data_IF_583522850300
#
_entry.id   IF_583522850300
#
_cell.length_a   1.000
_cell.length_b   1.000
_cell.length_c   1.000
_cell.angle_alpha   90.00
_cell.angle_beta   90.00
_cell.angle_gamma   90.00
#
_symmetry.space_group_name_H-M   'P 1'
#
loop_
_entity.id
_entity.type
_entity.pdbx_description
1 polymer ?
#
# COMPACT_ATOMS: atom_id res chain seq x y z
N UNK A 1 16.44 -16.51 -12.14
CA UNK A 1 14.87 -15.99 -11.92
C UNK A 1 15.59 -14.32 -11.99
N UNK A 2 16.24 -13.46 -12.43
CA UNK A 2 16.32 -12.18 -11.83
C UNK A 2 15.08 -11.81 -10.99
N UNK A 3 15.08 -11.52 -9.77
CA UNK A 3 13.98 -10.39 -8.94
C UNK A 3 14.94 -9.41 -8.64
N UNK A 4 14.31 -8.72 -9.80
CA UNK A 4 14.47 -7.32 -10.06
C UNK A 4 13.87 -6.62 -9.04
N UNK A 5 14.02 -6.65 -7.81
CA UNK A 5 13.13 -6.09 -6.48
C UNK A 5 13.93 -4.78 -6.68
N UNK A 6 12.49 -4.03 -7.18
CA UNK A 6 12.80 -1.94 -7.41
C UNK A 6 12.12 -1.68 -6.11
N UNK A 7 14.13 -1.55 -5.74
CA UNK A 7 13.90 -0.64 -3.67
C UNK A 7 13.33 0.83 -4.27
N UNK A 8 12.49 1.02 -3.17
CA UNK A 8 12.28 2.40 -2.88
C UNK A 8 13.93 3.32 -2.78
N UNK A 9 13.70 4.84 -3.20
CA UNK A 9 14.79 5.44 -2.90
C UNK A 9 14.66 5.57 -1.18
N UNK A 10 15.76 6.25 -0.55
CA UNK A 10 15.83 6.45 0.77
C UNK A 10 15.30 7.23 1.51
N UNK A 11 14.24 8.11 0.86
CA UNK A 11 12.95 8.97 1.09
C UNK A 11 12.06 8.16 1.18
N UNK A 12 11.72 7.67 0.36
CA UNK A 12 10.94 6.37 0.00
C UNK A 12 10.75 5.20 1.47
N UNK A 13 11.51 5.00 1.31
CA UNK A 13 12.01 4.06 2.50
C UNK A 13 11.18 4.83 3.55
N UNK A 14 11.93 6.07 3.95
CA UNK A 14 12.12 6.42 4.96
C UNK A 14 10.25 6.87 5.48
N UNK A 15 9.95 7.51 4.67
CA UNK A 15 8.24 7.59 4.17
C UNK A 15 7.31 6.41 4.73
N UNK A 16 7.78 5.07 4.08
CA UNK A 16 6.93 3.75 4.18
C UNK A 16 7.07 3.64 5.78
N UNK A 17 8.35 4.08 6.39
CA UNK A 17 8.47 3.54 7.83
C UNK A 17 7.92 4.27 8.49
N UNK A 18 7.68 5.81 8.41
CA UNK A 18 7.11 6.61 8.81
C UNK A 18 5.16 6.27 9.06
N UNK A 19 4.89 5.78 7.75
CA UNK A 19 3.27 5.61 7.99
C UNK A 19 2.92 3.96 8.21
N UNK A 20 4.64 3.18 8.63
CA UNK A 20 4.58 1.67 9.38
C UNK A 20 4.17 2.52 10.87
N UNK A 21 5.06 3.09 11.36
CA UNK A 21 5.10 3.25 12.75
C UNK A 21 3.47 3.77 13.47
N UNK A 22 3.04 4.83 12.25
CA UNK A 22 1.38 5.24 12.59
C UNK A 22 0.49 3.77 12.73
N UNK A 23 0.73 3.31 11.39
CA UNK A 23 -0.60 2.44 11.68
C UNK A 23 -0.36 1.23 12.73
N UNK A 24 0.42 0.53 13.01
CA UNK A 24 1.54 0.26 14.05
C UNK A 24 1.07 0.41 15.52
N UNK A 25 1.28 1.95 15.82
CA UNK A 25 0.65 2.60 16.69
C UNK A 25 -1.18 2.73 17.16
N UNK A 26 -1.92 2.42 15.83
CA UNK A 26 -2.89 2.78 15.88
C UNK A 26 -4.01 1.45 15.73
N UNK A 27 -3.05 0.59 15.56
CA UNK A 27 -2.83 -1.02 15.50
C UNK A 27 -3.39 -1.74 17.18
N UNK A 28 -2.23 -1.20 17.68
CA UNK A 28 -1.62 -1.27 19.29
C UNK A 28 -2.60 -0.83 20.12
N UNK A 29 -2.86 0.12 19.99
CA UNK A 29 -4.24 1.21 20.86
C UNK A 29 -5.39 0.37 20.73
N UNK A 30 -6.08 0.26 19.41
CA UNK A 30 -7.47 -0.57 18.95
C UNK A 30 -7.24 -1.97 19.80
N UNK A 31 -6.17 -2.76 19.85
CA UNK A 31 -5.73 -4.26 20.40
C UNK A 31 -6.06 -4.21 21.71
N UNK A 32 -5.36 -2.91 22.52
CA UNK A 32 -5.78 -2.92 24.39
C UNK A 32 -6.30 -2.19 24.69
N UNK A 33 -7.29 -1.81 23.45
CA UNK A 33 -8.78 -0.92 24.15
C UNK A 33 -9.54 -2.38 23.90
N UNK A 34 -9.77 -2.88 22.87
CA UNK A 34 -10.36 -4.08 22.52
C UNK A 34 -10.61 -4.98 23.31
N UNK A 35 -9.04 -5.30 23.98
CA UNK A 35 -8.79 -6.28 25.37
C UNK A 35 -9.17 -5.75 26.60
N UNK A 36 -9.17 -4.64 27.05
CA UNK A 36 -9.95 -3.99 27.94
C UNK A 36 -11.58 -3.68 28.27
N UNK A 37 -12.10 -3.65 27.10
CA UNK A 37 -13.42 -3.68 27.04
C UNK A 37 -14.03 -5.05 26.81
N UNK A 38 -13.54 -6.29 26.44
CA UNK A 38 -13.88 -7.66 25.87
C UNK A 38 -14.66 -7.21 24.73
N UNK A 39 -14.35 -6.63 23.47
CA UNK A 39 -15.29 -6.27 22.33
C UNK A 39 -14.35 -5.71 21.83
N UNK A 40 -14.21 -6.21 20.01
CA UNK A 40 -13.85 -5.19 19.14
C UNK A 40 -13.83 -3.98 19.37
N UNK A 41 -13.11 -2.93 18.87
CA UNK A 41 -13.33 -1.44 18.71
C UNK A 41 -12.96 -1.43 17.24
N UNK A 42 -13.58 -0.03 16.46
CA UNK A 42 -12.80 0.41 15.77
C UNK A 42 -12.06 1.71 16.33
N UNK A 43 -11.15 2.13 15.14
CA UNK A 43 -9.95 2.80 16.17
C UNK A 43 -10.37 4.25 16.26
N UNK A 44 -11.87 4.94 15.55
CA UNK A 44 -12.63 5.79 15.85
C UNK A 44 -13.48 5.95 17.10
N UNK A 45 -13.71 4.85 17.43
CA UNK A 45 -14.29 4.39 19.10
C UNK A 45 -13.14 4.66 19.98
N UNK A 46 -12.33 4.40 20.05
CA UNK A 46 -11.04 4.61 20.76
C UNK A 46 -10.44 5.74 20.90
N UNK A 47 -10.06 6.55 19.76
CA UNK A 47 -9.03 7.80 19.89
C UNK A 47 -10.04 9.11 19.07
N UNK A 48 -9.79 10.11 19.59
CA UNK A 48 -10.62 11.18 19.00
C UNK A 48 -9.64 11.69 17.82
N UNK A 49 -9.90 12.57 17.35
CA UNK A 49 -9.32 12.99 15.58
C UNK A 49 -8.13 14.28 16.18
N UNK A 50 -8.24 14.36 17.46
CA UNK A 50 -6.90 15.10 17.74
C UNK A 50 -5.54 14.30 18.63
N UNK A 51 -6.46 12.86 19.03
CA UNK A 51 -5.34 12.05 19.54
C UNK A 51 -4.74 11.31 18.05
N UNK A 52 -5.13 11.11 17.33
CA UNK A 52 -4.84 10.80 15.69
C UNK A 52 -3.84 11.67 15.14
N UNK A 53 -4.32 13.03 15.01
CA UNK A 53 -3.49 13.78 14.65
C UNK A 53 -1.88 13.75 15.48
N UNK A 54 -2.00 13.62 16.63
CA UNK A 54 -0.54 13.57 17.84
C UNK A 54 0.09 12.41 16.98
N UNK A 55 -0.34 11.18 16.91
CA UNK A 55 0.02 10.30 16.60
C UNK A 55 0.67 10.67 15.57
N UNK A 56 -0.12 11.29 14.19
CA UNK A 56 0.63 11.49 12.78
C UNK A 56 1.42 12.31 13.24
N UNK A 57 1.62 12.98 14.02
CA UNK A 57 2.90 14.35 14.07
C UNK A 57 4.13 13.78 14.69
N UNK A 58 3.66 12.93 15.66
CA UNK A 58 5.05 12.11 16.17
C UNK A 58 5.41 10.62 15.14
N UNK A 59 4.58 10.22 14.67
CA UNK A 59 5.24 9.42 13.20
C UNK A 59 5.99 9.70 12.17
N UNK A 60 5.58 11.14 11.67
CA UNK A 60 6.15 12.06 10.85
C UNK A 60 4.90 11.30 9.55
N UNK A 61 3.87 10.83 9.56
CA UNK A 61 2.88 10.60 8.56
C UNK A 61 1.60 11.37 8.55
N UNK A 62 0.90 12.10 7.66
CA UNK A 62 1.66 11.74 6.47
C UNK A 62 2.65 12.98 6.58
N UNK A 63 3.55 12.99 5.85
CA UNK A 63 5.02 14.10 5.53
C UNK A 63 4.17 15.10 5.42
N UNK A 64 4.74 15.96 6.40
CA UNK A 64 4.40 17.43 5.96
C UNK A 64 5.33 18.60 4.82
N UNK A 65 5.29 17.43 4.09
CA UNK A 65 6.24 18.77 2.69
C UNK A 65 5.25 19.88 2.98
N UNK A 66 5.86 21.29 3.38
CA UNK A 66 5.30 22.66 3.51
C UNK A 66 6.33 23.03 2.29
N UNK A 67 5.68 23.50 1.17
CA UNK A 67 6.70 24.12 0.24
C UNK A 67 5.93 25.67 0.95
N UNK A 68 6.75 26.31 1.56
CA UNK A 68 6.36 27.61 2.12
C UNK A 68 5.92 28.48 0.82
N UNK A 69 6.62 28.57 -0.27
CA UNK A 69 5.83 29.50 -1.38
C UNK A 69 6.42 28.66 -2.97
N UNK A 70 5.41 28.30 -3.60
CA UNK A 70 5.90 27.84 -4.88
C UNK A 70 7.10 28.31 -5.65
N UNK A 71 8.07 28.61 -5.97
CA UNK A 71 8.68 29.60 -6.75
C UNK A 71 8.10 30.20 -8.28
N UNK A 72 7.30 31.78 -8.16
CA UNK A 72 6.81 32.21 -9.39
C UNK A 72 7.24 31.50 -11.01
N UNK A 73 8.98 31.60 -11.01
CA UNK A 73 9.35 31.48 -12.38
C UNK A 73 10.74 30.31 -12.44
N UNK A 74 10.11 29.10 -12.11
CA UNK A 74 10.69 27.70 -12.70
C UNK A 74 9.93 27.75 -13.70
N UNK A 75 11.47 27.29 -14.95
CA UNK A 75 11.43 26.94 -16.20
C UNK A 75 10.84 25.91 -16.39
N UNK A 76 11.60 24.58 -15.59
CA UNK A 76 11.55 23.25 -15.57
C UNK A 76 11.06 22.77 -14.61
N UNK A 77 10.12 21.73 -14.24
CA UNK A 77 9.88 20.50 -13.91
C UNK A 77 10.38 20.49 -12.61
N UNK A 78 10.30 20.24 -11.34
CA UNK A 78 11.33 19.91 -10.05
C UNK A 78 10.93 18.30 -10.28
N UNK A 79 12.48 17.59 -9.87
CA UNK A 79 12.00 16.06 -9.92
C UNK A 79 11.31 15.60 -8.97
N UNK A 80 10.67 15.97 -7.97
CA UNK A 80 9.57 15.15 -7.33
C UNK A 80 8.11 15.71 -7.96
N UNK A 81 7.78 16.48 -8.66
CA UNK A 81 6.67 17.13 -9.04
C UNK A 81 6.15 18.11 -8.10
N UNK A 82 6.64 18.53 -7.20
CA UNK A 82 6.19 19.54 -6.38
C UNK A 82 6.16 20.85 -7.44
N UNK A 83 4.64 21.29 -6.76
CA UNK A 83 4.63 22.82 -7.29
C UNK A 83 4.34 22.90 -8.85
N UNK A 84 4.30 21.71 -9.48
CA UNK A 84 3.43 21.49 -10.88
C UNK A 84 2.13 21.97 -11.16
N UNK A 85 1.21 22.14 -9.91
CA UNK A 85 -0.46 22.76 -9.18
C UNK A 85 0.09 23.91 -8.74
N UNK A 86 0.09 25.02 -8.72
CA UNK A 86 0.44 26.29 -8.16
C UNK A 86 -0.66 26.33 -6.72
N UNK A 87 -1.93 25.55 -6.85
CA UNK A 87 -3.30 26.33 -5.80
C UNK A 87 -2.40 24.86 -4.65
N UNK A 88 -2.34 23.70 -5.48
CA UNK A 88 -2.36 22.64 -4.53
C UNK A 88 -1.06 21.88 -4.88
N UNK A 89 0.38 22.42 -4.41
CA UNK A 89 1.79 21.98 -4.69
C UNK A 89 2.52 20.74 -5.00
N UNK A 90 1.56 20.04 -3.63
CA UNK A 90 1.43 18.08 -4.05
C UNK A 90 0.94 17.57 -4.84
N UNK A 91 0.07 18.09 -5.60
CA UNK A 91 -1.34 17.52 -6.26
C UNK A 91 -0.14 16.31 -7.44
N UNK A 92 0.26 15.42 -7.58
CA UNK A 92 0.37 14.60 -8.69
C UNK A 92 2.42 14.65 -8.16
N UNK A 93 2.77 14.91 -7.18
CA UNK A 93 4.34 14.81 -6.43
C UNK A 93 4.55 13.02 -5.98
N UNK A 94 5.66 12.92 -6.22
CA UNK A 94 6.26 11.61 -5.94
C UNK A 94 6.23 11.64 -4.03
N UNK A 95 5.99 10.41 -3.78
CA UNK A 95 5.89 9.73 -2.74
C UNK A 95 4.81 10.69 -1.81
N UNK A 96 4.09 10.55 -2.44
CA UNK A 96 2.04 11.27 -1.55
C UNK A 96 1.25 9.90 -1.79
N UNK A 97 0.37 9.74 -1.23
CA UNK A 97 -0.74 8.93 -0.92
C UNK A 97 -1.62 8.82 -2.93
N UNK A 98 -1.86 7.60 -3.06
CA UNK A 98 -2.73 7.59 -4.35
C UNK A 98 -3.94 7.71 -4.22
N UNK A 99 -4.51 8.74 -5.01
CA UNK A 99 -5.95 9.20 -5.08
C UNK A 99 -6.95 8.01 -4.94
N UNK A 100 -7.78 8.25 -3.93
CA UNK A 100 -8.76 7.11 -3.64
C UNK A 100 -10.14 8.13 -4.62
N UNK A 101 -10.60 7.09 -6.10
CA UNK A 101 -11.61 7.96 -6.67
C UNK A 101 -12.60 7.09 -6.12
N UNK A 102 -12.68 5.74 -5.27
CA UNK A 102 -13.90 5.35 -4.27
C UNK A 102 -13.59 5.17 -2.94
N UNK A 103 -14.57 5.01 -1.43
CA UNK A 103 -13.82 4.90 -0.85
C UNK A 103 -12.95 3.78 -0.63
N UNK A 104 -12.10 3.05 0.18
CA UNK A 104 -11.40 2.26 0.36
C UNK A 104 -12.16 1.41 1.18
N UNK A 105 -12.32 -0.08 0.68
CA UNK A 105 -12.72 -1.33 1.65
C UNK A 105 -11.70 -2.38 1.88
N UNK A 106 -11.71 -2.31 3.18
CA UNK A 106 -10.93 -3.17 3.64
C UNK A 106 -12.09 -4.33 4.95
N UNK A 107 -11.36 -5.27 5.35
CA UNK A 107 -12.26 -6.12 5.75
C UNK A 107 -12.60 -5.59 6.94
N UNK A 108 -11.99 -4.90 8.08
CA UNK A 108 -11.82 -4.35 9.22
C UNK A 108 -12.43 -3.08 8.94
N UNK A 109 -12.52 -2.71 7.86
CA UNK A 109 -12.67 -0.96 7.77
C UNK A 109 -12.05 -0.16 7.73
N UNK A 110 -10.67 -0.78 8.06
CA UNK A 110 -9.27 0.27 8.06
C UNK A 110 -8.32 0.40 7.31
N UNK A 111 -7.64 -1.20 7.72
CA UNK A 111 -6.20 -1.85 6.90
C UNK A 111 -6.13 -3.05 7.15
N UNK A 112 -7.50 -3.76 6.87
CA UNK A 112 -6.63 -5.55 7.06
C UNK A 112 -7.47 -5.67 5.40
N UNK A 113 -6.68 -6.46 4.69
CA UNK A 113 -7.41 -6.82 3.38
C UNK A 113 -8.57 -7.85 3.69
N UNK A 114 -8.94 -7.41 2.04
CA UNK A 114 -10.13 -8.82 2.02
C UNK A 114 -9.68 -9.98 2.05
N UNK A 115 -10.05 -11.05 2.79
CA UNK A 115 -9.33 -12.16 2.88
C UNK A 115 -8.32 -12.55 3.78
N UNK A 116 -8.46 -11.52 4.64
CA UNK A 116 -7.33 -11.54 6.49
C UNK A 116 -8.02 -12.79 7.42
N UNK A 117 -8.53 -13.08 7.51
CA UNK A 117 -10.02 -13.45 8.40
C UNK A 117 -10.56 -14.82 7.50
N UNK A 118 -10.01 -16.15 7.67
CA UNK A 118 -10.93 -17.46 7.34
C UNK A 118 -12.13 -17.35 7.89
N UNK A 119 -12.77 -18.05 6.39
CA UNK A 119 -14.35 -18.09 6.96
C UNK A 119 -15.20 -16.87 6.73
N UNK A 120 -14.41 -15.51 6.54
CA UNK A 120 -15.27 -14.42 6.66
C UNK A 120 -16.06 -14.30 5.00
N UNK A 121 -17.14 -14.34 5.33
CA UNK A 121 -18.28 -13.62 3.81
C UNK A 121 -18.23 -12.39 3.30
N UNK A 122 -18.67 -12.55 2.36
CA UNK A 122 -18.72 -10.93 1.46
C UNK A 122 -19.79 -11.32 0.52
N UNK A 123 -20.81 -10.88 1.31
CA UNK A 123 -22.55 -11.03 0.34
C UNK A 123 -22.71 -12.10 0.19
N UNK A 124 -22.30 -12.64 1.12
CA UNK A 124 -22.74 -14.34 1.70
C UNK A 124 -21.97 -15.71 1.19
N UNK A 125 -20.70 -15.19 0.81
CA UNK A 125 -19.77 -15.94 0.05
C UNK A 125 -18.50 -16.14 0.19
N UNK A 126 -17.61 -16.93 0.48
CA UNK A 126 -16.36 -17.17 0.95
C UNK A 126 -15.21 -16.50 -0.63
N UNK A 127 -14.68 -15.24 0.02
CA UNK A 127 -13.45 -15.30 -1.33
C UNK A 127 -12.86 -16.03 -1.44
N UNK A 128 -12.43 -16.58 -2.82
CA UNK A 128 -12.02 -17.78 -3.46
C UNK A 128 -10.22 -17.57 -2.97
N UNK A 129 -9.37 -18.74 -3.03
CA UNK A 129 -7.78 -18.52 -2.91
C UNK A 129 -7.36 -17.84 -4.27
N UNK A 130 -6.73 -16.91 -4.11
CA UNK A 130 -6.04 -16.73 -5.45
C UNK A 130 -5.14 -17.18 -6.27
N UNK A 131 -4.51 -17.62 -5.48
CA UNK A 131 -3.94 -19.51 -6.33
C UNK A 131 -4.98 -20.25 -7.35
N UNK A 132 -6.27 -20.68 -6.52
CA UNK A 132 -7.53 -20.92 -6.96
C UNK A 132 -7.48 -20.46 -8.10
N UNK A 133 -7.99 -19.32 -8.46
CA UNK A 133 -8.31 -18.24 -9.61
C UNK A 133 -7.78 -18.38 -10.49
N UNK A 134 -5.91 -18.41 -10.03
CA UNK A 134 -5.27 -18.62 -11.23
C UNK A 134 -4.73 -19.72 -11.74
N UNK A 135 -5.46 -20.89 -10.84
CA UNK A 135 -5.15 -22.33 -11.64
C UNK A 135 -6.04 -22.61 -11.99
N UNK A 136 -7.68 -22.30 -12.02
CA UNK A 136 -8.76 -22.46 -12.53
C UNK A 136 -8.70 -21.85 -13.59
N UNK A 137 -8.81 -20.53 -13.64
CA UNK A 137 -9.60 -19.48 -14.55
C UNK A 137 -7.63 -19.25 -15.35
N UNK A 138 -7.07 -18.55 -14.56
CA UNK A 138 -6.38 -17.73 -15.54
C UNK A 138 -4.79 -19.02 -16.35
N UNK A 139 -4.87 -20.15 -15.63
CA UNK A 139 -4.27 -21.31 -16.30
C UNK A 139 -4.29 -21.29 -17.52
N UNK A 140 -3.90 -20.33 -18.53
CA UNK A 140 -3.35 -20.93 -20.20
C UNK A 140 -3.23 -22.07 -20.24
N UNK A 141 -3.35 -22.97 -21.45
CA UNK A 141 -2.76 -24.08 -21.73
C UNK A 141 -1.21 -23.72 -21.92
N UNK A 142 -0.23 -24.55 -21.80
CA UNK A 142 1.16 -24.83 -22.09
C UNK A 142 1.44 -24.72 -23.01
N UNK A 143 -0.01 -24.34 -24.40
CA UNK A 143 0.18 -24.64 -25.64
C UNK A 143 0.11 -23.03 -26.31
N UNK A 144 1.76 -23.18 -27.37
CA UNK A 144 2.09 -21.90 -28.10
C UNK A 144 1.34 -20.22 -27.73
N UNK A 145 2.26 -19.24 -27.51
CA UNK A 145 2.74 -18.30 -27.13
C UNK A 145 2.03 -17.45 -28.40
N UNK A 146 0.71 -17.04 -28.17
CA UNK A 146 -0.39 -16.36 -29.43
C UNK A 146 0.58 -15.14 -30.18
N UNK A 147 1.03 -15.23 -30.86
CA UNK A 147 1.73 -14.31 -31.43
C UNK A 147 0.31 -13.11 -31.79
N UNK A 148 0.66 -12.02 -31.41
CA UNK A 148 -0.48 -11.07 -31.67
C UNK A 148 0.24 -10.46 -33.44
N UNK A 149 -0.87 -10.68 -35.06
CA UNK A 149 -0.71 -10.70 -35.90
C UNK A 149 -0.63 -8.66 -36.51
N UNK A 150 -1.20 -8.03 -34.93
CA UNK A 150 -1.16 -6.75 -35.47
C UNK A 150 -0.61 -5.82 -34.58
N UNK A 151 -0.04 -6.24 -33.43
CA UNK A 151 1.06 -5.54 -32.44
C UNK A 151 1.97 -6.09 -32.27
N UNK A 152 2.95 -5.18 -32.38
CA UNK A 152 4.63 -5.33 -32.22
C UNK A 152 5.06 -5.55 -30.69
N UNK A 153 6.02 -6.39 -30.08
CA UNK A 153 6.16 -6.19 -28.72
C UNK A 153 6.20 -5.26 -27.85
N UNK A 154 6.61 -4.13 -28.66
CA UNK A 154 6.73 -2.84 -28.33
C UNK A 154 5.44 -1.84 -27.34
N UNK A 155 3.82 -2.70 -27.66
CA UNK A 155 2.62 -2.38 -27.26
C UNK A 155 3.09 -2.62 -25.75
N UNK A 156 3.72 -4.01 -25.51
CA UNK A 156 3.70 -4.63 -23.84
C UNK A 156 4.68 -3.65 -23.41
N UNK A 157 6.23 -3.81 -23.91
CA UNK A 157 7.40 -2.81 -23.41
C UNK A 157 6.71 -1.51 -23.32
N UNK A 158 6.36 -0.60 -23.91
CA UNK A 158 5.66 0.93 -23.94
C UNK A 158 4.91 0.78 -22.68
N UNK A 159 4.22 -0.23 -22.44
CA UNK A 159 2.86 -0.12 -21.71
C UNK A 159 3.72 -0.34 -19.81
N UNK A 160 4.72 -1.30 -20.10
CA UNK A 160 5.36 -1.46 -18.70
C UNK A 160 6.67 0.26 -18.59
N UNK A 161 7.09 0.83 -19.50
CA UNK A 161 7.72 1.91 -19.27
C UNK A 161 6.88 3.17 -19.26
N UNK A 162 5.44 2.99 -19.15
CA UNK A 162 4.59 4.17 -18.98
C UNK A 162 4.17 3.95 -17.48
N UNK A 163 3.65 2.55 -17.60
CA UNK A 163 3.76 2.47 -15.52
C UNK A 163 4.48 2.70 -14.87
N UNK A 164 5.62 2.38 -15.09
CA UNK A 164 6.86 2.69 -14.08
C UNK A 164 6.94 3.96 -14.07
N UNK A 165 6.85 5.45 -15.18
CA UNK A 165 7.15 6.14 -15.03
C UNK A 165 5.52 7.34 -14.07
N UNK A 166 4.71 6.44 -14.15
CA UNK A 166 3.36 7.12 -13.54
C UNK A 166 3.23 6.74 -11.76
N UNK A 167 3.57 5.21 -11.85
CA UNK A 167 3.55 4.85 -10.62
C UNK A 167 3.87 3.98 -10.01
N UNK A 168 4.64 3.96 -8.75
CA UNK A 168 5.38 3.07 -7.89
C UNK A 168 5.01 2.54 -6.81
N UNK A 169 3.97 0.87 -5.75
CA UNK A 169 3.96 1.23 -4.77
C UNK A 169 4.96 0.33 -4.23
N UNK A 170 6.43 1.06 -3.29
CA UNK A 170 7.15 0.39 -2.60
C UNK A 170 6.64 -0.47 -1.78
N UNK A 171 7.00 -1.79 -1.12
CA UNK A 171 6.65 -2.73 -0.66
C UNK A 171 7.42 -2.52 0.80
N UNK A 172 6.54 -3.16 1.54
CA UNK A 172 7.17 -3.04 3.50
C UNK A 172 8.30 -3.62 3.55
N UNK A 173 9.54 -2.81 3.92
CA UNK A 173 10.71 -3.39 4.07
C UNK A 173 10.55 -3.99 5.48
N UNK A 174 9.79 -4.30 6.14
CA UNK A 174 9.62 -4.62 7.51
C UNK A 174 9.94 -6.07 7.68
N UNK A 175 11.11 -5.87 7.68
CA UNK A 175 12.34 -7.29 8.56
C UNK A 175 12.43 -6.64 9.58
N UNK A 176 12.36 -5.30 10.51
CA UNK A 176 12.65 -4.60 11.55
C UNK A 176 11.91 -3.78 11.57
N UNK A 177 10.88 -3.68 11.72
CA UNK A 177 9.39 -2.73 13.11
C UNK A 177 8.30 -3.33 13.54
N UNK A 178 8.90 -3.45 14.66
CA UNK A 178 8.61 -3.71 16.26
C UNK A 178 7.48 -5.62 16.39
N UNK A 179 7.93 -6.23 15.36
CA UNK A 179 7.09 -7.86 16.30
C UNK A 179 8.24 -8.96 15.52
N UNK A 180 8.62 -9.39 16.14
CA UNK A 180 9.12 -10.77 16.16
C UNK A 180 10.31 -11.21 14.79
N UNK A 181 10.91 -9.92 14.21
CA UNK A 181 11.64 -10.64 13.17
C UNK A 181 10.97 -10.98 12.06
N UNK A 182 9.52 -10.85 12.10
CA UNK A 182 9.01 -12.10 10.47
C UNK A 182 9.25 -11.98 8.98
N UNK A 183 10.06 -13.18 8.99
CA UNK A 183 10.04 -13.11 7.35
C UNK A 183 9.04 -13.72 6.81
N UNK A 184 8.54 -12.60 5.65
CA UNK A 184 7.14 -13.04 5.02
C UNK A 184 7.98 -14.23 4.15
N UNK A 185 8.42 -14.43 3.92
CA UNK A 185 9.22 -15.68 2.64
C UNK A 185 9.11 -17.20 3.51
N UNK A 186 9.07 -16.80 4.71
CA UNK A 186 9.69 -18.06 5.75
C UNK A 186 7.96 -18.31 6.65
N UNK A 187 6.54 -17.30 6.87
CA UNK A 187 5.83 -17.75 7.26
C UNK A 187 4.48 -18.10 6.39
N UNK A 188 3.61 -18.62 7.14
CA UNK A 188 2.62 -18.92 6.32
C UNK A 188 1.04 -17.97 6.82
N UNK A 189 1.41 -17.34 8.14
CA UNK A 189 0.40 -16.53 9.01
C UNK A 189 0.59 -15.47 8.55
N UNK A 190 -1.19 -14.65 8.31
CA UNK A 190 -1.13 -13.55 8.61
C UNK A 190 -0.97 -12.44 9.84
N UNK A 191 0.18 -11.58 9.28
CA UNK A 191 0.83 -10.86 10.18
C UNK A 191 0.85 -9.76 9.51
N UNK A 192 1.57 -8.22 9.84
CA UNK A 192 1.68 -7.30 8.87
C UNK A 192 2.98 -7.26 9.10
N UNK A 193 3.84 -6.90 7.91
CA UNK A 193 3.38 -6.59 6.40
C UNK A 193 3.10 -7.94 5.80
N UNK A 194 3.25 -9.21 6.46
CA UNK A 194 2.92 -10.58 5.82
C UNK A 194 1.40 -10.56 5.37
N UNK A 195 0.74 -10.85 4.37
CA UNK A 195 -0.25 -11.28 3.54
C UNK A 195 0.25 -12.44 2.65
N UNK A 196 0.46 -13.73 3.09
CA UNK A 196 1.03 -14.98 2.08
C UNK A 196 0.02 -15.66 1.45
N UNK A 197 -0.19 -15.54 0.02
CA UNK A 197 -0.81 -16.55 -0.72
C UNK A 197 -0.82 -18.32 -0.27
N UNK A 198 -1.94 -18.61 0.26
CA UNK A 198 -2.35 -19.56 0.89
C UNK A 198 -2.72 -20.79 -0.78
N UNK A 199 -2.24 -22.20 -0.75
CA UNK A 199 -2.03 -23.04 -1.80
C UNK A 199 -3.03 -23.42 -1.73
#
# INVERSE_FOLDING_TARGET
MYTLSRQGSTETQHICRSAEVFHMTLGLLKEKASRRQRRSLAVSEVLSVKAVEWIANLSGCPQRFQPSTCATRGKYRSISGVCNNRKNPLWGSANTGLARWIPAEYEDGENQPKGWNAGRLYNGFPLPLVREVSNKIMRGSSVLVLEDKVYSQMLVDWGQYIDHDISFTPQSSSQTAFTEGLDCLNTCTNADPCFPIQV
#
